data_IF_898434664155
#
_entry.id   IF_898434664155
#
_cell.length_a   1.000
_cell.length_b   1.000
_cell.length_c   1.000
_cell.angle_alpha   90.00
_cell.angle_beta   90.00
_cell.angle_gamma   90.00
#
_symmetry.space_group_name_H-M   'P 1'
#
loop_
_entity.id
_entity.type
_entity.pdbx_description
1 polymer ?
#
# COMPACT_ATOMS: atom_id res chain seq x y z
N UNK A 1 16.58 17.33 0.15
CA UNK A 1 16.46 18.04 -0.27
C UNK A 1 14.79 17.95 0.58
N UNK A 2 14.04 18.93 0.65
CA UNK A 2 12.84 19.30 1.78
C UNK A 2 11.31 19.01 0.62
N UNK A 3 10.79 18.77 1.13
CA UNK A 3 9.07 18.66 0.47
C UNK A 3 8.66 20.17 -0.21
N UNK A 4 9.65 21.24 0.44
CA UNK A 4 9.46 22.13 0.38
C UNK A 4 9.58 23.38 -0.78
N UNK A 5 10.75 22.48 -1.22
CA UNK A 5 11.76 22.42 -2.28
C UNK A 5 10.73 21.91 -3.35
N UNK A 6 9.90 21.10 -3.34
CA UNK A 6 9.35 20.34 -4.70
C UNK A 6 8.46 20.82 -5.25
N UNK A 7 8.40 21.31 -6.40
CA UNK A 7 7.37 21.78 -7.22
C UNK A 7 6.39 20.75 -7.16
N UNK A 8 5.24 20.73 -6.50
CA UNK A 8 4.09 20.27 -6.53
C UNK A 8 2.54 20.83 -6.44
N UNK A 9 1.88 20.20 -7.63
CA UNK A 9 0.97 20.57 -7.84
C UNK A 9 -0.04 20.72 -6.52
N UNK A 10 -0.93 21.61 -6.54
CA UNK A 10 -1.95 21.47 -5.66
C UNK A 10 -3.35 20.52 -6.11
N UNK A 11 -3.31 19.90 -7.12
CA UNK A 11 -4.34 18.59 -7.84
C UNK A 11 -3.73 18.27 -8.88
N UNK A 12 -4.01 16.63 -8.74
CA UNK A 12 -3.35 15.76 -10.13
C UNK A 12 -4.73 14.87 -10.40
N UNK A 13 -4.36 14.88 -11.89
CA UNK A 13 -5.87 14.31 -13.08
C UNK A 13 -5.21 13.34 -13.52
N UNK A 14 -5.77 12.15 -13.29
CA UNK A 14 -5.33 10.92 -13.72
C UNK A 14 -5.04 10.78 -15.14
N UNK A 15 -6.08 11.48 -15.80
CA UNK A 15 -6.21 11.34 -17.14
C UNK A 15 -5.10 12.19 -18.21
N UNK A 16 -4.82 13.87 -17.43
CA UNK A 16 -3.93 14.79 -17.67
C UNK A 16 -2.42 14.62 -17.28
N UNK A 17 -2.65 14.41 -16.00
CA UNK A 17 -1.23 13.97 -15.12
C UNK A 17 -0.50 12.83 -15.18
N UNK A 18 0.96 12.23 -14.89
CA UNK A 18 1.82 11.00 -14.54
C UNK A 18 1.34 11.36 -13.35
N UNK A 19 0.54 11.01 -12.30
CA UNK A 19 0.60 10.84 -11.01
C UNK A 19 1.32 10.16 -10.11
N UNK A 20 2.33 9.21 -10.62
CA UNK A 20 3.51 8.32 -10.45
C UNK A 20 4.41 9.00 -10.70
N UNK A 21 5.02 9.63 -12.04
CA UNK A 21 6.16 10.22 -12.11
C UNK A 21 6.01 11.56 -11.67
N UNK A 22 4.75 12.09 -11.66
CA UNK A 22 4.39 13.71 -11.07
C UNK A 22 5.05 14.14 -9.88
N UNK A 23 4.18 13.12 -9.10
CA UNK A 23 3.98 12.71 -7.42
C UNK A 23 4.36 11.97 -6.76
N UNK A 24 4.08 10.89 -6.68
CA UNK A 24 4.84 9.82 -6.34
C UNK A 24 6.18 9.89 -5.90
N UNK A 25 7.04 9.64 -7.08
CA UNK A 25 8.31 9.38 -7.26
C UNK A 25 9.18 10.64 -6.84
N UNK A 26 8.92 11.81 -6.52
CA UNK A 26 9.47 12.93 -6.69
C UNK A 26 9.33 13.21 -5.01
N UNK A 27 8.45 13.07 -4.28
CA UNK A 27 8.31 12.78 -2.99
C UNK A 27 8.40 11.97 -2.06
N UNK A 28 8.39 10.53 -2.56
CA UNK A 28 8.74 9.48 -1.86
C UNK A 28 10.54 9.69 -2.20
N UNK A 29 11.22 9.93 -3.24
CA UNK A 29 12.76 10.43 -3.16
C UNK A 29 13.19 11.00 -1.56
N UNK A 30 12.59 11.88 -1.21
CA UNK A 30 12.55 13.07 -0.05
C UNK A 30 12.01 12.40 1.16
N UNK A 31 10.99 11.80 1.29
CA UNK A 31 10.30 10.87 1.69
C UNK A 31 11.36 10.51 3.43
N UNK A 32 10.91 10.28 4.80
CA UNK A 32 11.54 9.09 5.42
C UNK A 32 10.15 8.45 6.28
N UNK A 33 8.70 9.11 5.96
CA UNK A 33 7.86 8.26 5.98
C UNK A 33 6.97 8.12 5.37
N UNK A 34 6.81 7.14 5.07
CA UNK A 34 5.18 6.83 3.98
C UNK A 34 4.37 5.89 4.68
N UNK A 35 2.84 6.96 5.18
CA UNK A 35 1.50 6.14 5.73
C UNK A 35 0.58 6.09 4.72
N UNK A 36 -0.12 4.99 4.50
CA UNK A 36 -1.01 4.71 3.32
C UNK A 36 -2.48 3.99 3.97
N UNK A 37 -3.25 4.36 4.29
CA UNK A 37 -4.63 3.48 3.72
C UNK A 37 -5.48 3.29 2.38
N UNK A 38 -5.76 2.08 2.55
CA UNK A 38 -6.01 1.74 1.04
C UNK A 38 -6.94 0.91 1.22
N UNK A 39 -8.72 0.35 0.10
CA UNK A 39 -9.26 -0.54 0.49
C UNK A 39 -9.13 -1.51 -0.09
N UNK A 40 -7.76 -1.51 -1.48
CA UNK A 40 -7.23 -2.44 -2.14
C UNK A 40 -5.62 -2.20 -2.24
N UNK A 41 -5.12 -3.08 -1.96
CA UNK A 41 -3.66 -3.00 -2.61
C UNK A 41 -3.23 -3.79 -3.41
N UNK A 42 -2.02 -3.41 -3.74
CA UNK A 42 -1.93 -3.69 -5.55
C UNK A 42 0.29 -3.74 -5.68
N UNK A 43 0.56 -5.00 -5.21
CA UNK A 43 2.05 -5.01 -5.18
C UNK A 43 2.81 -4.29 -6.72
N UNK A 44 1.97 -3.88 -7.44
CA UNK A 44 1.74 -3.02 -9.18
C UNK A 44 2.50 -1.95 -8.79
N UNK A 45 1.58 -1.15 -8.04
CA UNK A 45 2.06 0.00 -7.56
C UNK A 45 3.53 0.78 -6.90
N UNK A 46 3.92 -0.27 -5.92
CA UNK A 46 4.63 -0.90 -5.72
C UNK A 46 5.81 -0.57 -6.62
N UNK A 47 5.98 -1.32 -7.71
CA UNK A 47 7.08 -1.26 -8.60
C UNK A 47 6.82 -0.16 -9.49
N UNK A 48 6.00 0.66 -9.65
CA UNK A 48 5.72 1.68 -10.54
C UNK A 48 6.09 2.96 -9.27
N UNK A 49 6.48 2.72 -8.27
CA UNK A 49 6.30 3.82 -7.26
C UNK A 49 8.24 3.57 -7.30
N UNK A 50 8.55 2.35 -7.47
CA UNK A 50 10.13 1.93 -6.93
C UNK A 50 11.22 2.47 -7.13
N UNK A 51 11.01 3.44 -7.73
CA UNK A 51 12.36 4.56 -8.52
C UNK A 51 12.22 5.68 -6.51
N UNK A 52 10.94 6.01 -6.70
CA UNK A 52 10.66 6.91 -4.91
C UNK A 52 11.29 6.22 -3.84
N UNK A 53 10.60 4.98 -4.04
CA UNK A 53 10.75 3.75 -2.86
C UNK A 53 12.27 3.66 -2.69
N UNK A 54 13.21 3.80 -3.95
CA UNK A 54 14.87 3.70 -3.71
C UNK A 54 15.05 5.02 -2.72
N UNK A 55 14.62 5.98 -3.26
CA UNK A 55 14.86 6.69 -2.29
C UNK A 55 14.49 7.30 -1.22
N UNK A 56 13.49 7.05 -0.86
CA UNK A 56 12.80 6.55 0.70
C UNK A 56 13.81 5.66 1.72
N UNK A 57 14.35 4.83 1.03
CA UNK A 57 14.75 3.64 1.37
C UNK A 57 16.63 3.92 2.28
N UNK A 58 16.86 4.73 1.45
CA UNK A 58 18.18 5.58 0.85
C UNK A 58 18.03 6.83 2.21
N UNK A 59 17.50 7.39 2.32
CA UNK A 59 17.20 7.90 3.41
C UNK A 59 16.44 7.60 5.03
N UNK A 60 16.64 6.28 4.63
CA UNK A 60 16.26 5.22 6.75
C UNK A 60 14.82 5.16 6.42
N UNK A 61 14.23 5.36 5.78
CA UNK A 61 12.28 5.92 5.79
C UNK A 61 11.94 4.41 6.10
N UNK A 62 10.45 4.65 5.98
CA UNK A 62 9.68 3.33 6.37
C UNK A 62 8.69 3.67 5.85
N UNK A 63 7.74 2.76 4.99
CA UNK A 63 6.18 2.53 4.58
C UNK A 63 5.44 1.86 5.63
N UNK A 64 4.22 2.27 6.18
CA UNK A 64 3.35 1.86 6.91
C UNK A 64 2.24 1.99 5.90
N UNK A 65 1.32 0.49 5.87
CA UNK A 65 0.42 0.10 4.58
C UNK A 65 -0.72 -0.52 6.16
N UNK A 66 -1.83 0.18 5.80
CA UNK A 66 -3.17 0.05 6.17
C UNK A 66 -3.84 -0.83 4.71
N UNK A 67 -4.50 -1.84 4.50
CA UNK A 67 -4.97 -2.76 3.44
C UNK A 67 -6.02 -3.38 4.23
N UNK A 68 -7.19 -3.29 3.37
CA UNK A 68 -8.50 -4.47 2.99
C UNK A 68 -8.05 -5.48 2.14
N UNK A 69 -8.21 -6.82 2.47
CA UNK A 69 -8.23 -8.16 1.20
C UNK A 69 -9.72 -7.81 0.75
N UNK A 70 -9.22 -8.44 -0.53
CA UNK A 70 -10.15 -8.48 -1.26
C UNK A 70 -11.20 -9.72 -0.97
N UNK A 71 -12.47 -10.14 0.16
CA UNK A 71 -13.00 -11.41 0.48
C UNK A 71 -13.94 -11.47 -0.78
N UNK A 72 -14.11 -12.52 -1.06
CA UNK A 72 -14.92 -13.11 -1.82
C UNK A 72 -16.30 -13.71 -1.14
N UNK A 73 -17.35 -13.68 -1.68
CA UNK A 73 -18.79 -14.03 -1.08
C UNK A 73 -18.62 -15.13 0.00
N UNK A 74 -17.91 -16.44 -0.19
CA UNK A 74 -17.50 -17.52 0.30
C UNK A 74 -16.88 -17.40 1.32
N UNK A 75 -15.71 -16.60 1.45
CA UNK A 75 -15.18 -16.16 2.02
C UNK A 75 -16.16 -15.33 3.61
N UNK A 76 -16.76 -14.49 3.26
CA UNK A 76 -17.50 -13.87 3.80
C UNK A 76 -18.74 -14.80 4.66
N UNK A 77 -19.08 -15.97 3.79
CA UNK A 77 -20.14 -16.79 4.25
C UNK A 77 -19.10 -18.05 5.64
N UNK A 78 -17.90 -18.35 5.14
CA UNK A 78 -17.42 -19.03 6.17
C UNK A 78 -17.03 -18.82 6.94
N UNK A 79 -16.53 -17.22 7.09
CA UNK A 79 -16.71 -16.34 8.48
C UNK A 79 -17.73 -16.27 9.34
N UNK A 80 -18.96 -16.24 8.73
CA UNK A 80 -19.95 -15.75 9.49
C UNK A 80 -20.99 -17.06 10.31
N UNK A 81 -20.67 -18.29 9.26
CA UNK A 81 -21.09 -19.50 9.33
C UNK A 81 -20.12 -19.93 10.83
N UNK A 82 -18.74 -19.51 10.73
CA UNK A 82 -17.75 -19.85 12.05
C UNK A 82 -17.51 -21.20 11.79
N UNK A 83 -17.30 -21.78 9.87
CA UNK A 83 -16.67 -22.68 9.76
C UNK A 83 -15.39 -22.50 9.70
N UNK A 84 -14.58 -21.23 9.73
CA UNK A 84 -12.79 -21.02 9.49
C UNK A 84 -12.80 -19.73 10.48
N UNK A 85 -11.78 -20.12 11.42
CA UNK A 85 -11.03 -19.04 12.16
C UNK A 85 -10.84 -17.67 11.19
N UNK A 86 -11.69 -16.32 11.87
CA UNK A 86 -11.55 -15.45 10.58
C UNK A 86 -9.83 -14.67 9.86
N UNK A 87 -9.29 -15.01 10.48
CA UNK A 87 -7.36 -14.76 10.42
C UNK A 87 -6.88 -15.82 9.75
N UNK A 88 -7.49 -16.79 9.51
CA UNK A 88 -6.92 -17.88 8.33
C UNK A 88 -7.61 -17.42 7.31
N UNK A 89 -8.66 -16.84 6.97
CA UNK A 89 -9.41 -16.69 5.88
C UNK A 89 -9.07 -15.32 5.31
N UNK A 90 -8.81 -14.72 6.30
CA UNK A 90 -8.42 -13.09 5.79
C UNK A 90 -6.34 -13.51 5.40
N UNK A 91 -6.00 -14.28 5.86
CA UNK A 91 -4.47 -14.66 5.21
C UNK A 91 -4.25 -15.67 4.22
N UNK A 92 -5.60 -16.18 4.06
CA UNK A 92 -5.59 -16.69 3.01
C UNK A 92 -5.83 -15.75 1.41
N UNK A 93 -6.92 -14.70 2.08
CA UNK A 93 -7.14 -14.10 1.01
C UNK A 93 -6.01 -12.84 0.33
N UNK A 94 -4.92 -12.77 1.63
CA UNK A 94 -4.29 -12.30 1.08
C UNK A 94 -3.07 -12.70 0.15
N UNK A 95 -2.84 -14.13 0.63
CA UNK A 95 -1.79 -14.62 0.00
C UNK A 95 -2.56 -14.92 -1.87
N UNK A 96 -3.66 -15.11 -1.89
CA UNK A 96 -4.46 -15.05 -3.29
C UNK A 96 -4.29 -13.70 -4.21
N UNK A 97 -4.11 -12.51 -3.24
CA UNK A 97 -4.10 -11.35 -3.72
C UNK A 97 -2.75 -11.16 -4.34
N UNK A 98 -1.38 -11.34 -3.45
CA UNK A 98 -0.34 -11.25 -3.29
C UNK A 98 0.57 -12.35 -4.84
N UNK A 99 -0.32 -13.58 -4.68
CA UNK A 99 0.06 -14.67 -5.53
C UNK A 99 -0.73 -14.42 -7.18
N UNK A 100 -1.61 -13.53 -7.33
CA UNK A 100 -1.97 -13.14 -8.41
C UNK A 100 -1.51 -12.42 -9.89
N UNK A 101 -0.36 -12.65 -9.99
CA UNK A 101 0.25 -12.55 -11.60
C UNK A 101 1.26 -13.86 -11.78
N UNK A 102 0.76 -14.31 -12.92
CA UNK A 102 1.40 -15.29 -14.07
C UNK A 102 2.46 -14.42 -15.09
N UNK A 103 4.20 -14.53 -14.45
CA UNK A 103 5.04 -14.13 -15.69
C UNK A 103 6.55 -13.73 -14.62
N UNK A 104 6.99 -13.35 -15.77
CA UNK A 104 8.35 -12.60 -15.61
C UNK A 104 8.15 -11.42 -14.67
N UNK A 105 7.56 -10.53 -14.81
CA UNK A 105 7.22 -9.23 -14.09
C UNK A 105 6.70 -9.71 -12.50
N UNK A 106 6.03 -10.90 -12.25
CA UNK A 106 5.73 -11.06 -11.23
C UNK A 106 6.72 -11.67 -10.38
N UNK A 107 7.29 -11.77 -10.50
CA UNK A 107 8.20 -12.21 -9.70
C UNK A 107 9.37 -11.21 -9.18
N UNK A 108 9.46 -10.19 -10.09
CA UNK A 108 9.99 -9.06 -9.40
C UNK A 108 9.17 -8.71 -8.43
N UNK A 109 7.81 -8.20 -8.85
CA UNK A 109 7.21 -7.75 -7.77
C UNK A 109 7.10 -8.44 -6.55
N UNK A 110 6.84 -9.40 -6.41
CA UNK A 110 7.10 -10.42 -5.14
C UNK A 110 8.53 -10.27 -4.43
N UNK A 111 9.64 -10.28 -5.06
CA UNK A 111 10.80 -10.19 -4.85
C UNK A 111 10.87 -8.91 -4.29
N UNK A 112 10.78 -7.59 -4.75
CA UNK A 112 10.58 -6.46 -4.75
C UNK A 112 9.71 -6.58 -2.65
N UNK A 113 8.27 -6.78 -3.26
CA UNK A 113 7.72 -6.49 -1.73
C UNK A 113 8.19 -7.07 -0.57
N UNK A 114 8.92 -8.36 -0.91
CA UNK A 114 9.31 -9.35 0.42
C UNK A 114 10.59 -8.70 0.71
N UNK A 115 11.35 -8.05 -0.03
CA UNK A 115 12.76 -7.82 0.53
C UNK A 115 12.48 -6.28 1.11
N UNK A 116 11.35 -5.57 0.99
CA UNK A 116 10.87 -4.17 1.69
C UNK A 116 9.99 -5.24 3.38
N UNK A 117 9.79 -6.21 3.16
CA UNK A 117 9.23 -6.61 4.13
C UNK A 117 10.13 -7.49 5.18
N UNK A 118 10.90 -7.99 4.54
CA UNK A 118 12.36 -8.52 5.44
C UNK A 118 13.31 -7.38 5.80
N UNK A 119 13.16 -6.77 5.27
CA UNK A 119 14.68 -5.30 5.61
C UNK A 119 13.35 -4.30 6.65
N UNK A 120 12.30 -4.64 6.72
CA UNK A 120 11.39 -3.96 8.17
C UNK A 120 11.00 -2.66 7.25
N UNK A 121 11.55 -2.08 5.90
CA UNK A 121 11.16 -1.36 5.46
C UNK A 121 9.55 -0.89 5.18
N UNK A 122 9.32 -2.13 4.91
CA UNK A 122 7.47 -2.28 4.42
C UNK A 122 6.15 -2.96 5.87
N UNK A 123 5.69 -2.18 6.59
CA UNK A 123 5.04 -2.85 7.42
C UNK A 123 3.82 -2.57 6.97
N UNK A 124 2.87 -4.12 6.30
CA UNK A 124 1.20 -4.26 6.55
C UNK A 124 0.44 -4.41 7.46
N UNK A 125 -0.46 -3.80 7.76
CA UNK A 125 -1.33 -3.93 8.52
C UNK A 125 -2.54 -4.26 8.05
N UNK A 126 -3.82 -5.33 8.21
CA UNK A 126 -4.67 -5.46 7.64
C UNK A 126 -5.87 -4.77 8.36
N UNK A 127 -6.82 -4.42 7.59
CA UNK A 127 -8.23 -3.36 8.00
C UNK A 127 -9.10 -4.12 7.53
N UNK A 128 -10.19 -4.53 8.09
CA UNK A 128 -11.67 -4.77 7.72
C UNK A 128 -13.07 -4.23 9.03
N UNK A 129 -13.82 -3.86 8.34
CA UNK A 129 -14.96 -3.81 8.84
C UNK A 129 -16.08 -4.63 9.81
N UNK A 130 -15.88 -4.93 10.91
CA UNK A 130 -16.67 -5.73 11.46
C UNK A 130 -18.37 -5.01 11.99
N UNK A 131 -19.36 -5.88 11.15
CA UNK A 131 -21.06 -5.47 12.12
C UNK A 131 -21.35 -6.67 12.30
N UNK A 132 -22.11 -6.26 13.08
CA UNK A 132 -23.59 -7.71 13.96
C UNK A 132 -23.18 -8.96 13.01
N UNK A 133 -23.26 -8.85 11.92
CA UNK A 133 -23.85 -9.90 10.94
C UNK A 133 -23.00 -10.03 9.64
N UNK A 134 -21.88 -8.77 9.28
CA UNK A 134 -21.58 -9.04 8.61
C UNK A 134 -20.11 -8.57 8.63
N UNK A 135 -18.61 -8.64 7.48
CA UNK A 135 -17.33 -8.48 7.01
C UNK A 135 -17.46 -7.35 6.07
N UNK A 136 -17.39 -6.43 6.59
CA UNK A 136 -17.10 -5.07 5.95
C UNK A 136 -16.09 -4.81 5.29
N UNK A 137 -15.86 -4.66 3.96
CA UNK A 137 -14.69 -3.85 3.30
C UNK A 137 -13.98 -2.36 3.90
N UNK A 138 -12.89 -2.29 4.22
CA UNK A 138 -12.48 -1.08 4.67
C UNK A 138 -12.38 -0.54 3.35
N UNK A 139 -12.30 0.94 3.08
CA UNK A 139 -12.31 1.54 2.01
C UNK A 139 -11.92 3.00 2.08
N UNK A 140 -11.00 2.80 2.29
CA UNK A 140 -10.02 4.47 2.48
C UNK A 140 -9.45 4.78 1.22
N UNK A 141 -8.65 5.64 1.01
CA UNK A 141 -7.78 6.41 -0.33
C UNK A 141 -6.88 7.38 0.83
N UNK A 142 -6.06 7.34 1.52
CA UNK A 142 -5.78 8.45 2.19
C UNK A 142 -4.03 8.01 2.33
N UNK A 143 -3.70 9.41 2.29
CA UNK A 143 -1.88 8.85 1.96
C UNK A 143 -1.19 10.08 3.05
N UNK A 144 0.08 10.12 3.81
CA UNK A 144 0.85 10.82 4.19
C UNK A 144 1.84 10.57 4.36
N UNK A 145 2.77 11.66 3.73
CA UNK A 145 4.29 11.59 3.77
C UNK A 145 4.68 12.78 4.41
N UNK A 146 6.08 12.30 4.77
CA UNK A 146 6.90 13.08 5.96
C UNK A 146 8.14 13.15 5.49
N UNK A 147 8.91 14.15 5.33
CA UNK A 147 10.32 14.51 5.02
C UNK A 147 11.33 14.56 6.47
N UNK A 148 12.64 14.34 6.21
CA UNK A 148 13.37 14.88 6.96
C UNK A 148 13.29 16.07 7.86
N UNK A 149 12.30 17.18 7.50
CA UNK A 149 12.05 18.02 8.21
C UNK A 149 10.85 17.86 8.83
N UNK A 150 9.98 17.01 9.05
CA UNK A 150 8.84 16.94 9.38
C UNK A 150 7.44 17.91 8.82
N UNK A 151 7.99 17.85 7.66
CA UNK A 151 7.12 19.01 6.62
C UNK A 151 5.68 17.24 6.41
N UNK A 152 4.60 17.42 5.77
CA UNK A 152 3.86 16.59 5.70
C UNK A 152 3.24 17.03 4.59
N UNK A 153 2.93 15.82 3.52
CA UNK A 153 2.20 15.96 2.33
C UNK A 153 0.75 14.96 2.46
N UNK A 154 -0.39 15.21 2.88
CA UNK A 154 -1.46 14.43 3.08
C UNK A 154 -2.37 14.77 1.53
N UNK A 155 -2.87 13.26 0.93
CA UNK A 155 -3.64 13.50 -0.32
C UNK A 155 -4.27 11.81 -0.24
#
# INVERSE_FOLDING_TARGET
MSFTELDIKQEYRSRLDNVIKDFYIPVLKEATLYKRAVGFFSSTALVEMSLGICGLVKNGGKIQLIASPRLSAEDVAAINEGIRRRDDVIEEALIRELSEPIGFQASERLNLLSNLIASGVLEIKIAFLETDNSVGMFHEKMGLMYDKDNNIIAF
#
